data_IF_712335961250
#
_entry.id   IF_712335961250
#
_cell.length_a   1.000
_cell.length_b   1.000
_cell.length_c   1.000
_cell.angle_alpha   90.00
_cell.angle_beta   90.00
_cell.angle_gamma   90.00
#
_symmetry.space_group_name_H-M   'P 1'
#
loop_
_entity.id
_entity.type
_entity.pdbx_description
1 polymer ?
#
# COMPACT_ATOMS: atom_id res chain seq x y z
N UNK A 1 21.40 3.45 30.15
CA UNK A 1 20.82 2.58 29.30
C UNK A 1 19.98 3.10 28.58
N UNK A 2 19.36 2.55 27.28
CA UNK A 2 17.97 3.07 26.82
C UNK A 2 17.52 2.15 26.75
N UNK A 3 15.77 2.05 26.76
CA UNK A 3 14.50 1.13 26.35
C UNK A 3 13.68 1.19 26.16
N UNK A 4 12.68 0.70 25.53
CA UNK A 4 11.43 0.83 25.06
C UNK A 4 10.74 0.68 26.06
N UNK A 5 9.80 1.62 26.23
CA UNK A 5 8.59 1.87 27.68
C UNK A 5 7.14 1.74 27.18
N UNK A 6 6.18 0.95 28.02
CA UNK A 6 5.15 0.39 27.62
C UNK A 6 4.24 0.88 26.44
N UNK A 7 5.01 2.65 26.66
CA UNK A 7 3.53 3.47 26.09
C UNK A 7 4.43 3.22 24.59
N UNK A 8 5.35 2.50 24.42
CA UNK A 8 6.09 2.54 22.87
C UNK A 8 6.86 3.50 22.41
N UNK A 9 7.18 4.62 23.70
CA UNK A 9 8.41 5.75 23.31
C UNK A 9 9.35 5.15 24.02
N UNK A 10 10.86 5.40 23.32
CA UNK A 10 12.70 4.66 23.63
C UNK A 10 12.76 6.27 24.45
N UNK A 11 13.20 5.40 26.03
CA UNK A 11 13.85 6.54 26.91
C UNK A 11 15.37 5.94 27.06
N UNK A 12 15.90 6.94 28.13
CA UNK A 12 17.38 6.67 28.38
C UNK A 12 16.65 6.57 29.88
N UNK A 13 17.84 5.69 30.49
CA UNK A 13 18.03 6.26 32.74
C UNK A 13 17.59 7.37 33.07
N UNK A 14 17.15 8.05 32.66
CA UNK A 14 16.57 9.51 33.24
C UNK A 14 15.21 9.67 32.82
N UNK A 15 14.95 8.64 32.08
CA UNK A 15 13.52 9.20 31.60
C UNK A 15 13.20 10.08 29.99
N UNK A 16 14.70 10.76 29.96
CA UNK A 16 14.40 11.27 28.81
C UNK A 16 14.14 10.45 27.40
N UNK A 17 12.84 11.65 26.70
CA UNK A 17 12.59 11.31 25.54
C UNK A 17 13.54 10.92 24.26
N UNK A 18 14.01 9.60 23.88
CA UNK A 18 14.61 9.71 22.71
C UNK A 18 14.05 9.72 21.23
N UNK A 19 12.87 8.89 21.19
CA UNK A 19 11.85 8.91 20.18
C UNK A 19 10.84 8.27 20.76
N UNK A 20 9.47 8.81 19.61
CA UNK A 20 7.71 9.05 19.95
C UNK A 20 7.64 7.36 19.67
N UNK A 21 8.31 6.45 18.67
CA UNK A 21 8.00 5.48 18.30
C UNK A 21 9.46 4.63 17.76
N UNK A 22 9.46 3.31 18.63
CA UNK A 22 10.96 2.84 17.89
C UNK A 22 10.87 2.42 16.79
N UNK A 23 12.03 2.90 15.86
CA UNK A 23 12.53 3.03 14.82
C UNK A 23 10.98 3.32 13.91
N UNK A 24 10.55 4.43 14.39
CA UNK A 24 9.60 5.10 13.92
C UNK A 24 8.46 5.10 13.83
N UNK A 25 8.23 3.13 13.65
CA UNK A 25 6.82 2.41 12.80
C UNK A 25 6.93 1.92 14.05
N UNK A 26 7.63 1.37 15.53
CA UNK A 26 7.17 0.86 16.36
C UNK A 26 7.49 -1.21 16.02
N UNK A 27 7.73 -1.25 15.21
CA UNK A 27 8.36 -2.65 14.74
C UNK A 27 9.68 -3.12 15.13
N UNK A 28 9.12 -5.07 15.27
CA UNK A 28 10.73 -5.81 16.04
C UNK A 28 11.55 -5.81 14.58
N UNK A 29 12.62 -5.34 14.66
CA UNK A 29 13.42 -5.76 13.54
C UNK A 29 13.75 -7.10 13.27
N UNK A 30 13.28 -7.92 13.87
CA UNK A 30 12.92 -9.69 13.76
C UNK A 30 11.61 -9.85 12.94
N UNK A 31 10.97 -8.76 12.92
CA UNK A 31 9.62 -9.36 11.98
C UNK A 31 9.06 -8.50 10.84
N UNK A 32 10.17 -7.76 10.19
CA UNK A 32 10.19 -7.17 9.31
C UNK A 32 11.26 -7.68 8.15
N UNK A 33 10.74 -7.75 6.64
CA UNK A 33 11.16 -8.62 5.11
C UNK A 33 11.41 -7.36 4.44
N UNK A 34 12.84 -7.86 2.97
CA UNK A 34 12.56 -6.94 1.90
C UNK A 34 11.46 -7.46 1.29
N UNK A 35 10.85 -6.33 1.06
CA UNK A 35 8.97 -6.22 -0.06
C UNK A 35 9.55 -5.21 -1.03
N UNK A 36 8.84 -5.53 -2.35
CA UNK A 36 8.79 -5.08 -3.54
C UNK A 36 7.61 -4.07 -3.60
N UNK A 37 7.50 -2.54 -3.67
CA UNK A 37 6.48 -1.58 -3.83
C UNK A 37 6.21 -1.64 -5.24
N UNK A 38 4.88 -2.24 -5.78
CA UNK A 38 4.74 -2.72 -6.81
C UNK A 38 4.36 -1.01 -7.75
N UNK A 39 4.45 0.02 -7.01
CA UNK A 39 3.26 1.01 -7.69
C UNK A 39 4.71 2.00 -7.88
N UNK A 40 5.80 1.72 -7.72
CA UNK A 40 6.58 2.98 -7.53
C UNK A 40 6.93 3.00 -9.11
N UNK A 41 7.97 1.98 -9.26
CA UNK A 41 8.37 1.74 -10.78
C UNK A 41 7.91 1.81 -12.22
N UNK A 42 6.53 1.26 -11.93
CA UNK A 42 5.85 1.05 -13.65
C UNK A 42 6.02 2.91 -13.57
N UNK A 43 5.95 2.97 -15.47
CA UNK A 43 5.99 4.12 -16.02
C UNK A 43 4.27 4.44 -15.56
N UNK A 44 3.75 5.39 -16.22
CA UNK A 44 2.33 6.05 -15.99
C UNK A 44 0.93 5.09 -16.95
N UNK A 45 1.65 4.63 -18.23
CA UNK A 45 1.10 3.94 -18.57
C UNK A 45 0.90 2.12 -18.56
N UNK A 46 1.83 1.82 -17.82
CA UNK A 46 1.92 0.54 -17.39
C UNK A 46 1.70 0.27 -16.06
N UNK A 47 1.30 1.65 -14.98
CA UNK A 47 0.81 1.56 -13.69
C UNK A 47 -1.09 1.66 -14.19
N UNK A 48 -1.28 2.33 -14.93
CA UNK A 48 -2.99 2.32 -15.36
C UNK A 48 -2.86 0.57 -15.67
N UNK A 49 -2.75 0.46 -17.08
CA UNK A 49 -2.55 -0.86 -17.01
C UNK A 49 -3.07 -2.02 -16.32
N UNK A 50 -2.07 -2.31 -15.37
CA UNK A 50 -2.16 -3.28 -14.31
C UNK A 50 -3.24 -2.81 -13.07
N UNK A 51 -3.42 -1.38 -12.70
CA UNK A 51 -4.08 -0.94 -11.20
C UNK A 51 -5.12 -0.63 -11.40
N UNK A 52 -5.79 0.13 -12.96
CA UNK A 52 -7.03 0.60 -12.88
C UNK A 52 -7.82 -0.59 -13.43
N UNK A 53 -9.02 -0.44 -12.57
CA UNK A 53 -9.83 -2.03 -13.31
C UNK A 53 -10.76 -1.53 -13.79
N UNK A 54 -10.86 -1.96 -15.30
CA UNK A 54 -12.27 -1.41 -16.28
C UNK A 54 -13.35 -2.35 -16.07
N UNK A 55 -14.75 -1.81 -15.73
CA UNK A 55 -15.61 -1.98 -15.56
C UNK A 55 -16.36 -2.42 -17.22
N UNK A 56 -15.96 -1.49 -17.96
CA UNK A 56 -16.61 -1.69 -19.30
C UNK A 56 -16.56 -2.42 -19.98
N UNK A 57 -15.47 -3.42 -19.93
CA UNK A 57 -15.00 -4.68 -20.46
C UNK A 57 -15.56 -5.82 -20.17
N UNK A 58 -17.19 -6.55 -20.67
CA UNK A 58 -17.93 -7.40 -20.19
C UNK A 58 -17.23 -9.16 -20.34
N UNK A 59 -16.34 -8.78 -21.61
CA UNK A 59 -16.39 -9.88 -21.98
C UNK A 59 -14.73 -10.84 -21.13
N UNK A 60 -14.11 -9.34 -21.02
CA UNK A 60 -12.59 -9.60 -19.87
C UNK A 60 -13.23 -10.04 -18.34
N UNK A 61 -14.44 -9.10 -17.79
CA UNK A 61 -14.59 -9.52 -17.04
C UNK A 61 -15.59 -11.19 -16.48
N UNK A 62 -16.31 -11.66 -17.44
CA UNK A 62 -16.82 -12.99 -18.14
C UNK A 62 -15.59 -13.90 -17.86
N UNK A 63 -14.37 -13.38 -17.94
CA UNK A 63 -13.42 -14.52 -17.79
C UNK A 63 -12.77 -14.48 -16.38
N UNK A 64 -13.02 -13.73 -15.18
CA UNK A 64 -12.39 -13.86 -14.01
C UNK A 64 -13.47 -13.89 -13.13
N UNK A 65 -15.23 -13.25 -13.10
CA UNK A 65 -15.99 -13.40 -12.36
C UNK A 65 -16.90 -14.08 -13.00
N UNK A 66 -17.66 -14.85 -11.85
CA UNK A 66 -18.91 -15.00 -11.95
C UNK A 66 -20.11 -14.26 -13.08
N UNK A 67 -21.21 -14.95 -13.59
CA UNK A 67 -21.93 -13.92 -14.28
C UNK A 67 -22.87 -13.20 -13.22
N UNK A 68 -22.94 -13.68 -11.80
CA UNK A 68 -24.02 -12.64 -11.44
C UNK A 68 -23.22 -11.99 -10.77
N UNK A 69 -21.84 -11.86 -10.48
CA UNK A 69 -21.05 -10.90 -9.81
C UNK A 69 -20.78 -9.96 -11.04
N UNK A 70 -20.83 -10.04 -12.38
CA UNK A 70 -20.35 -9.42 -13.65
C UNK A 70 -22.16 -8.15 -13.89
N UNK A 71 -22.75 -9.01 -13.67
CA UNK A 71 -24.44 -8.46 -13.76
C UNK A 71 -24.38 -7.45 -12.65
N UNK A 72 -23.77 -7.64 -11.31
CA UNK A 72 -23.94 -6.30 -9.87
C UNK A 72 -23.25 -5.66 -10.42
N UNK A 73 -21.50 -5.73 -10.85
CA UNK A 73 -20.56 -4.46 -11.15
C UNK A 73 -21.03 -3.83 -12.52
N UNK A 74 -22.25 -4.09 -13.31
CA UNK A 74 -22.27 -3.33 -14.46
C UNK A 74 -23.50 -2.60 -14.27
N UNK A 75 -24.59 -3.10 -13.14
CA UNK A 75 -25.99 -2.51 -12.93
C UNK A 75 -25.66 -1.39 -11.69
N UNK A 76 -24.73 -1.32 -11.12
CA UNK A 76 -24.57 -0.47 -9.88
C UNK A 76 -23.24 0.09 -10.16
N UNK A 77 -24.05 1.61 -10.01
CA UNK A 77 -23.29 3.27 -10.15
C UNK A 77 -22.65 3.65 -9.12
N UNK A 78 -23.02 2.92 -7.36
CA UNK A 78 -22.29 2.95 -6.61
C UNK A 78 -20.80 2.65 -6.73
N UNK A 79 -20.74 1.10 -7.04
CA UNK A 79 -19.20 0.11 -7.54
C UNK A 79 -18.43 1.16 -8.09
N UNK A 80 -18.71 1.98 -9.68
CA UNK A 80 -17.87 3.07 -10.59
C UNK A 80 -17.57 3.78 -9.40
N UNK A 81 -18.33 4.48 -9.09
CA UNK A 81 -17.72 5.83 -8.08
C UNK A 81 -16.63 5.16 -7.13
N UNK A 82 -16.59 3.46 -6.29
CA UNK A 82 -16.08 3.23 -5.20
C UNK A 82 -14.50 2.89 -6.09
N UNK A 83 -14.56 2.15 -7.14
CA UNK A 83 -13.19 1.84 -8.01
C UNK A 83 -12.74 3.60 -8.57
N UNK A 84 -13.18 4.73 -8.67
CA UNK A 84 -12.74 5.09 -9.06
C UNK A 84 -12.17 6.27 -8.06
N UNK A 85 -12.66 6.29 -7.03
CA UNK A 85 -12.14 6.45 -5.65
C UNK A 85 -11.25 5.72 -5.10
N UNK A 86 -10.85 4.76 -5.36
CA UNK A 86 -9.76 3.83 -5.39
C UNK A 86 -8.87 4.24 -5.89
N UNK A 87 -8.84 4.02 -7.68
CA UNK A 87 -8.08 4.43 -8.65
C UNK A 87 -7.30 6.58 -8.10
N UNK A 88 -7.70 6.92 -7.53
CA UNK A 88 -7.73 8.43 -7.23
C UNK A 88 -6.88 8.19 -6.14
N UNK A 89 -6.90 7.28 -4.73
CA UNK A 89 -6.24 7.18 -4.09
C UNK A 89 -4.77 6.43 -4.48
N UNK A 90 -4.63 5.40 -5.11
CA UNK A 90 -3.48 4.99 -5.70
C UNK A 90 -2.48 6.22 -6.23
N UNK A 91 -3.38 6.85 -7.14
CA UNK A 91 -2.29 8.08 -7.71
C UNK A 91 -1.66 8.88 -6.72
N UNK A 92 -2.24 9.09 -5.55
CA UNK A 92 -2.29 9.93 -4.44
C UNK A 92 -0.87 9.22 -3.79
N UNK A 93 -1.01 7.77 -3.38
CA UNK A 93 -0.26 7.19 -2.37
C UNK A 93 1.16 6.93 -3.37
N UNK A 94 1.06 6.94 -4.92
CA UNK A 94 2.07 6.41 -6.16
C UNK A 94 2.61 7.98 -5.83
N UNK A 95 1.85 9.18 -6.20
CA UNK A 95 2.83 10.43 -5.71
C UNK A 95 3.69 10.86 -4.58
N UNK A 96 3.31 9.97 -3.37
CA UNK A 96 3.77 10.32 -2.24
C UNK A 96 4.82 9.37 -1.86
N UNK A 97 4.68 7.89 -2.90
CA UNK A 97 5.70 7.65 -2.83
C UNK A 97 6.91 7.74 -3.31
N UNK A 98 6.79 8.46 -4.25
CA UNK A 98 7.94 9.09 -5.34
C UNK A 98 8.84 9.75 -4.38
N UNK A 99 8.03 11.17 -3.68
CA UNK A 99 8.65 11.93 -2.89
C UNK A 99 9.20 11.52 -1.68
N UNK A 100 9.03 10.45 -0.89
CA UNK A 100 9.36 10.01 -0.11
C UNK A 100 10.69 9.07 -0.60
N UNK A 101 10.45 8.07 -1.98
CA UNK A 101 11.81 7.81 -2.45
C UNK A 101 12.29 8.13 -3.94
N UNK A 102 13.07 9.45 -3.20
CA UNK A 102 13.18 9.66 -5.13
C UNK A 102 13.91 9.32 -5.87
N UNK A 103 15.00 8.41 -5.46
CA UNK A 103 15.88 7.46 -6.08
C UNK A 103 15.05 6.52 -6.87
N UNK A 104 13.91 6.38 -6.29
CA UNK A 104 13.33 5.35 -6.83
C UNK A 104 13.37 3.93 -6.89
N UNK A 105 13.91 3.80 -5.59
CA UNK A 105 14.26 2.14 -5.08
C UNK A 105 12.78 1.78 -4.66
N UNK A 106 12.56 0.87 -5.57
CA UNK A 106 11.26 -0.34 -4.98
C UNK A 106 11.47 -1.12 -3.53
N UNK A 107 12.93 -1.73 -3.00
CA UNK A 107 12.74 -2.64 -2.27
C UNK A 107 12.65 -2.23 -0.96
N UNK A 108 11.88 -2.23 -0.44
CA UNK A 108 11.49 -1.44 0.80
C UNK A 108 11.89 -2.69 2.42
N UNK A 109 11.90 -2.37 3.34
CA UNK A 109 11.39 -3.67 4.40
C UNK A 109 10.20 -2.69 5.25
N UNK A 110 9.62 -3.90 5.29
CA UNK A 110 7.99 -4.06 5.24
C UNK A 110 7.60 -5.42 6.72
N UNK A 111 6.81 -5.05 7.61
CA UNK A 111 6.13 -6.10 8.02
C UNK A 111 5.15 -7.22 7.27
N UNK A 112 5.41 -8.33 7.46
CA UNK A 112 4.20 -9.20 6.87
C UNK A 112 4.08 -9.30 5.23
N UNK A 113 4.77 -10.29 4.92
CA UNK A 113 5.26 -10.75 3.68
C UNK A 113 4.04 -11.08 2.57
N UNK A 114 3.64 -10.10 2.34
CA UNK A 114 2.34 -10.04 1.48
C UNK A 114 2.30 -11.18 -0.16
N UNK A 115 3.29 -11.42 -0.38
CA UNK A 115 3.54 -12.04 -1.52
C UNK A 115 3.85 -13.65 -1.29
N UNK A 116 3.91 -14.14 0.11
CA UNK A 116 4.10 -14.99 0.40
C UNK A 116 2.74 -15.97 0.57
#
# INVERSE_FOLDING_TARGET
SIMITYDGTVRNSVGQLIQLRYGEDGLDGGAVEVQTLPTLKPSNKAFEKKFKFDISNERQLKKIFNEDIVKELMGSANIVGELEKEWDNLKRDRETLRQVFPKGDSKVVLPCNLPR
#
